data_IF_547668997794
#
_entry.id   IF_547668997794
#
_cell.length_a   1.000
_cell.length_b   1.000
_cell.length_c   1.000
_cell.angle_alpha   90.00
_cell.angle_beta   90.00
_cell.angle_gamma   90.00
#
_symmetry.space_group_name_H-M   'P 1'
#
loop_
_entity.id
_entity.type
_entity.pdbx_description
1 polymer ?
#
# COMPACT_ATOMS: atom_id res chain seq x y z
N UNK A 1 28.57 6.89 -5.09
CA UNK A 1 27.49 5.84 -4.37
C UNK A 1 26.16 6.58 -4.63
N UNK A 2 25.70 5.75 -4.99
CA UNK A 2 23.91 6.87 -5.68
C UNK A 2 23.33 6.33 -4.08
N UNK A 3 22.33 7.48 -3.63
CA UNK A 3 21.36 7.71 -2.01
C UNK A 3 20.29 6.92 -1.92
N UNK A 4 20.10 6.09 -3.15
CA UNK A 4 18.72 5.36 -3.48
C UNK A 4 19.38 4.06 -3.07
N UNK A 5 20.56 3.34 -3.29
CA UNK A 5 21.01 1.63 -3.10
C UNK A 5 21.56 1.92 -1.61
N UNK A 6 21.71 2.82 -0.92
CA UNK A 6 22.27 3.53 0.88
C UNK A 6 20.71 2.32 1.22
N UNK A 7 19.69 3.96 0.91
CA UNK A 7 18.35 3.31 1.29
C UNK A 7 17.63 2.06 1.51
N UNK A 8 17.99 1.05 0.20
CA UNK A 8 18.22 -0.48 0.31
C UNK A 8 18.04 -0.73 1.18
N UNK A 9 19.50 -0.69 0.74
CA UNK A 9 20.74 -1.96 2.01
C UNK A 9 20.10 -1.53 3.09
N UNK A 10 19.90 -0.30 3.71
CA UNK A 10 19.66 -0.16 5.08
C UNK A 10 18.51 -0.66 5.68
N UNK A 11 17.41 -0.83 4.74
CA UNK A 11 15.90 -1.69 4.62
C UNK A 11 16.19 -3.32 4.88
N UNK A 12 17.17 -3.57 3.90
CA UNK A 12 17.47 -5.34 4.13
C UNK A 12 18.17 -5.91 5.41
N UNK A 13 19.35 -4.76 5.75
CA UNK A 13 19.93 -5.01 7.31
C UNK A 13 19.08 -5.00 8.77
N UNK A 14 17.99 -3.73 8.92
CA UNK A 14 17.33 -3.42 9.81
C UNK A 14 16.86 -4.63 10.61
N UNK A 15 16.23 -5.43 9.16
CA UNK A 15 15.15 -6.75 10.16
C UNK A 15 16.00 -7.47 10.67
N UNK A 16 16.74 -8.25 9.87
CA UNK A 16 18.13 -9.55 10.70
C UNK A 16 18.47 -8.77 11.99
N UNK A 17 18.70 -7.79 11.76
CA UNK A 17 19.69 -7.12 13.32
C UNK A 17 18.47 -7.05 14.48
N UNK A 18 17.41 -6.50 13.96
CA UNK A 18 16.49 -6.39 15.50
C UNK A 18 16.07 -7.79 15.85
N UNK A 19 16.06 -9.08 14.81
CA UNK A 19 15.21 -10.58 15.22
C UNK A 19 16.87 -11.00 16.09
N UNK A 20 17.95 -10.59 15.69
CA UNK A 20 19.38 -11.18 16.42
C UNK A 20 19.50 -10.42 17.89
N UNK A 21 18.98 -9.19 17.91
CA UNK A 21 18.90 -8.35 19.41
C UNK A 21 18.19 -8.74 19.96
N UNK A 22 16.94 -9.13 19.54
CA UNK A 22 15.67 -9.77 20.61
C UNK A 22 15.72 -11.47 20.76
N UNK A 23 16.85 -12.15 19.77
CA UNK A 23 17.21 -13.53 20.57
C UNK A 23 18.44 -13.56 21.42
N UNK A 24 19.50 -12.35 20.99
CA UNK A 24 20.23 -12.57 22.20
C UNK A 24 20.01 -11.76 23.71
N UNK A 25 18.77 -11.17 23.77
CA UNK A 25 18.35 -10.61 24.78
C UNK A 25 17.05 -10.59 24.99
N UNK A 26 16.45 -12.00 25.45
CA UNK A 26 15.19 -11.88 25.26
C UNK A 26 14.54 -10.98 26.25
N UNK A 27 15.17 -10.73 27.61
CA UNK A 27 14.44 -9.43 28.55
C UNK A 27 14.11 -8.31 27.71
N UNK A 28 15.05 -7.88 26.63
CA UNK A 28 14.80 -6.58 26.26
C UNK A 28 13.37 -6.36 25.51
N UNK A 29 12.86 -5.44 26.16
CA UNK A 29 11.70 -4.95 25.60
C UNK A 29 11.40 -3.94 23.98
N UNK A 30 10.60 -3.85 23.51
CA UNK A 30 10.39 -3.25 22.21
C UNK A 30 11.45 -1.79 22.05
N UNK A 31 10.73 -0.67 23.45
CA UNK A 31 11.33 -0.05 23.69
C UNK A 31 12.66 0.30 23.81
N UNK A 32 13.43 -0.64 24.41
CA UNK A 32 14.85 -1.08 25.10
C UNK A 32 15.53 -1.63 24.07
N UNK A 33 14.94 -2.20 22.80
CA UNK A 33 15.69 -2.28 21.46
C UNK A 33 15.42 -1.05 20.28
N UNK A 34 14.54 0.02 21.06
CA UNK A 34 14.65 1.35 20.10
C UNK A 34 15.49 2.41 20.71
N UNK A 35 15.82 2.11 21.69
CA UNK A 35 17.57 2.81 23.40
C UNK A 35 18.73 2.19 22.29
N UNK A 36 18.52 1.06 22.01
CA UNK A 36 19.91 0.38 21.42
C UNK A 36 20.34 0.97 20.20
N UNK A 37 19.09 1.45 19.19
CA UNK A 37 19.21 1.62 17.95
C UNK A 37 19.35 3.26 17.88
N UNK A 38 18.61 4.12 18.85
CA UNK A 38 18.98 5.35 18.99
C UNK A 38 20.28 6.35 19.24
N UNK A 39 21.21 4.67 19.93
CA UNK A 39 22.57 5.15 20.68
C UNK A 39 23.41 4.78 19.36
N UNK A 40 23.17 3.78 18.77
CA UNK A 40 24.25 3.25 18.12
C UNK A 40 25.02 4.54 17.29
N UNK A 41 26.37 4.01 16.07
CA UNK A 41 26.69 5.00 15.67
C UNK A 41 26.04 5.81 14.37
N UNK A 42 24.94 4.92 13.85
CA UNK A 42 24.19 5.42 12.40
C UNK A 42 22.62 4.75 13.24
N UNK A 43 22.35 5.98 13.90
CA UNK A 43 20.58 5.63 14.33
C UNK A 43 19.66 5.39 12.87
N UNK A 44 18.66 4.66 13.09
CA UNK A 44 17.77 4.97 11.94
C UNK A 44 17.25 6.24 11.63
N UNK A 45 17.00 6.59 10.57
CA UNK A 45 16.49 7.67 9.79
C UNK A 45 14.87 7.86 10.11
N UNK A 46 14.43 7.16 11.47
CA UNK A 46 12.71 7.33 11.86
C UNK A 46 12.75 8.02 13.23
N UNK A 47 11.41 8.47 13.52
CA UNK A 47 11.72 8.88 14.86
C UNK A 47 10.97 7.94 15.93
N UNK A 48 11.30 7.81 17.13
CA UNK A 48 11.08 7.05 18.38
C UNK A 48 10.14 6.46 18.03
N UNK A 49 8.78 6.97 17.79
CA UNK A 49 7.49 6.42 17.67
C UNK A 49 7.43 5.62 16.39
N UNK A 50 8.27 5.88 15.22
CA UNK A 50 8.47 4.85 14.16
C UNK A 50 8.68 4.21 14.22
N UNK A 51 9.85 3.87 14.89
CA UNK A 51 11.16 3.31 15.29
C UNK A 51 10.02 2.08 16.37
N UNK A 52 9.48 1.78 17.30
CA UNK A 52 9.22 1.52 18.58
C UNK A 52 7.93 0.58 17.58
N UNK A 53 7.23 1.16 16.70
CA UNK A 53 6.35 0.36 15.64
C UNK A 53 6.97 -0.32 14.51
N UNK A 54 7.97 0.00 14.10
CA UNK A 54 8.44 -0.65 13.04
C UNK A 54 9.58 -2.28 13.88
N UNK A 55 9.80 -2.16 15.02
CA UNK A 55 10.56 -2.86 15.79
C UNK A 55 9.09 -4.31 16.38
N UNK A 56 8.31 -3.58 17.26
CA UNK A 56 6.92 -4.54 17.16
C UNK A 56 6.64 -5.31 16.03
N UNK A 57 6.28 -4.74 14.88
CA UNK A 57 6.00 -5.23 13.58
C UNK A 57 6.75 -6.12 13.23
N UNK A 58 8.30 -5.99 13.32
CA UNK A 58 9.01 -7.13 13.00
C UNK A 58 9.34 -8.18 13.71
N UNK A 59 8.96 -8.08 14.92
CA UNK A 59 8.54 -9.20 16.06
C UNK A 59 7.53 -10.14 16.20
N UNK A 60 6.24 -9.39 15.86
CA UNK A 60 5.42 -9.83 15.84
C UNK A 60 5.28 -10.69 14.18
N UNK A 61 6.10 -10.47 13.46
CA UNK A 61 5.93 -10.91 12.01
C UNK A 61 7.20 -12.13 12.21
N UNK A 62 8.22 -12.01 12.90
CA UNK A 62 9.58 -13.20 12.66
C UNK A 62 10.10 -12.88 11.72
N UNK A 63 10.34 -13.94 10.80
CA UNK A 63 11.26 -13.86 9.41
C UNK A 63 10.49 -13.70 8.51
N UNK A 64 9.25 -13.37 8.30
CA UNK A 64 8.15 -13.00 7.27
C UNK A 64 8.52 -11.57 6.73
N UNK A 65 9.30 -11.23 5.81
CA UNK A 65 9.50 -10.43 5.15
C UNK A 65 8.16 -9.44 4.69
N UNK A 66 8.32 -8.18 4.32
CA UNK A 66 7.02 -7.18 4.03
C UNK A 66 6.86 -7.98 2.46
N UNK A 67 6.13 -8.77 1.95
CA UNK A 67 5.61 -8.96 0.91
C UNK A 67 5.38 -7.24 0.11
N UNK A 68 6.12 -6.94 -1.13
CA UNK A 68 5.87 -6.01 -1.89
C UNK A 68 4.45 -5.76 -1.85
N UNK A 69 3.74 -4.60 -1.34
CA UNK A 69 2.30 -4.33 -1.44
C UNK A 69 2.16 -4.32 -3.19
N UNK A 70 1.01 -4.94 -3.27
CA UNK A 70 1.16 -5.73 -4.74
C UNK A 70 1.37 -4.50 -5.76
N UNK A 71 2.35 -4.29 -6.33
CA UNK A 71 3.00 -3.23 -7.64
C UNK A 71 2.29 -3.37 -8.37
N UNK A 72 1.32 -4.06 -9.05
CA UNK A 72 0.71 -4.51 -10.46
C UNK A 72 0.23 -2.70 -10.62
N UNK A 73 0.78 -2.38 -11.26
CA UNK A 73 0.65 -1.00 -11.59
C UNK A 73 -0.90 -0.97 -11.94
N UNK A 74 -1.68 -0.37 -11.39
CA UNK A 74 -2.94 -0.20 -11.93
C UNK A 74 -3.25 0.55 -13.08
N UNK A 75 -3.69 -0.09 -14.19
CA UNK A 75 -4.11 0.42 -15.50
C UNK A 75 -4.88 1.89 -15.21
N UNK A 76 -3.78 2.62 -15.05
CA UNK A 76 -4.32 4.19 -14.60
C UNK A 76 -4.91 4.40 -16.15
N UNK A 77 -6.03 4.66 -16.61
CA UNK A 77 -6.07 5.20 -17.73
C UNK A 77 -5.58 6.39 -17.71
N UNK A 78 -4.40 6.63 -19.05
CA UNK A 78 -4.02 7.95 -18.93
C UNK A 78 -5.44 9.12 -19.52
N UNK A 79 -5.00 10.08 -19.40
CA UNK A 79 -5.75 11.24 -19.61
C UNK A 79 -6.37 11.13 -20.63
N UNK A 80 -5.17 11.15 -21.41
CA UNK A 80 -5.35 11.36 -23.33
C UNK A 80 -6.08 10.03 -23.37
N UNK A 81 -5.54 8.64 -23.24
CA UNK A 81 -6.69 7.72 -23.67
C UNK A 81 -8.60 7.84 -23.26
N UNK A 82 -8.31 8.81 -22.06
CA UNK A 82 -9.97 8.77 -21.33
C UNK A 82 -10.34 9.46 -22.64
N UNK A 83 -9.70 10.79 -22.78
CA UNK A 83 -10.05 12.11 -23.29
C UNK A 83 -10.15 11.36 -25.24
N UNK A 84 -9.76 10.59 -25.53
CA UNK A 84 -9.79 9.74 -26.80
C UNK A 84 -10.71 8.72 -27.10
N UNK A 85 -11.46 8.05 -26.12
CA UNK A 85 -12.61 7.30 -25.75
C UNK A 85 -13.85 8.10 -25.90
N UNK A 86 -13.78 9.12 -25.00
CA UNK A 86 -14.78 10.12 -24.99
C UNK A 86 -14.75 10.69 -25.94
N UNK A 87 -13.84 11.34 -26.74
CA UNK A 87 -14.08 11.93 -28.00
C UNK A 87 -14.77 10.86 -29.31
N UNK A 88 -14.12 9.44 -29.24
CA UNK A 88 -15.29 8.64 -29.93
C UNK A 88 -16.21 8.09 -29.91
N UNK A 89 -16.55 8.16 -28.70
CA UNK A 89 -17.70 8.48 -27.98
C UNK A 89 -18.96 9.52 -28.52
N UNK A 90 -18.36 10.58 -28.47
CA UNK A 90 -18.91 11.73 -28.94
C UNK A 90 -19.15 11.53 -30.57
N UNK A 91 -18.07 11.04 -31.43
CA UNK A 91 -18.33 11.41 -32.63
C UNK A 91 -19.11 10.37 -33.38
N UNK A 92 -19.29 9.37 -32.56
CA UNK A 92 -20.17 7.99 -32.68
C UNK A 92 -21.42 8.33 -32.37
N UNK A 93 -22.21 9.15 -31.40
CA UNK A 93 -23.18 9.82 -30.43
C UNK A 93 -23.77 11.15 -31.50
N UNK A 94 -22.71 11.69 -32.32
CA UNK A 94 -22.63 12.92 -31.88
C UNK A 94 -23.59 14.26 -30.98
N UNK A 95 -23.37 13.68 -30.15
CA UNK A 95 -24.18 14.31 -28.75
C UNK A 95 -22.53 14.95 -27.99
N UNK A 96 -23.04 15.69 -27.01
CA UNK A 96 -22.10 16.56 -26.36
C UNK A 96 -21.31 15.83 -25.48
N UNK A 97 -20.25 16.50 -24.94
CA UNK A 97 -19.04 15.52 -23.92
C UNK A 97 -20.32 15.54 -22.68
N UNK A 98 -20.40 16.76 -21.82
CA UNK A 98 -21.43 16.83 -20.84
C UNK A 98 -22.25 14.91 -21.33
N UNK A 99 -23.70 15.24 -21.44
CA UNK A 99 -24.46 13.87 -22.06
C UNK A 99 -23.97 12.60 -22.10
N UNK A 100 -22.31 12.19 -23.08
CA UNK A 100 -21.73 11.25 -22.74
C UNK A 100 -20.91 11.10 -21.27
N UNK A 101 -20.56 11.93 -20.91
CA UNK A 101 -19.74 11.70 -19.18
C UNK A 101 -20.68 11.08 -18.11
N UNK A 102 -21.94 11.86 -18.58
CA UNK A 102 -23.33 11.93 -17.42
C UNK A 102 -23.95 10.17 -17.58
N UNK A 103 -23.85 9.82 -18.89
CA UNK A 103 -24.47 8.79 -19.01
C UNK A 103 -23.28 7.29 -18.58
N UNK A 104 -22.04 7.74 -19.21
CA UNK A 104 -20.94 6.80 -18.14
C UNK A 104 -20.75 6.65 -16.81
N UNK A 105 -21.27 7.39 -15.98
CA UNK A 105 -21.25 7.80 -14.77
C UNK A 105 -22.57 6.95 -14.44
N UNK A 106 -23.79 7.49 -15.05
CA UNK A 106 -25.19 6.48 -14.95
C UNK A 106 -24.78 5.28 -14.70
N UNK A 107 -24.18 4.59 -15.94
CA UNK A 107 -23.35 2.91 -16.43
C UNK A 107 -22.69 2.26 -15.21
N UNK A 108 -21.90 2.71 -15.03
CA UNK A 108 -20.88 2.50 -13.97
C UNK A 108 -21.64 2.72 -12.46
N UNK A 109 -22.07 3.91 -12.39
CA UNK A 109 -22.72 3.77 -10.60
C UNK A 109 -24.27 2.41 -10.89
N UNK A 110 -24.62 2.25 -11.65
CA UNK A 110 -25.91 0.94 -11.73
C UNK A 110 -25.16 0.08 -11.55
N UNK A 111 -23.44 -0.24 -11.56
CA UNK A 111 -23.06 -2.11 -11.78
C UNK A 111 -23.03 -1.77 -9.90
N UNK A 112 -22.84 -0.65 -9.38
CA UNK A 112 -22.70 -0.74 -8.22
C UNK A 112 -23.87 -0.93 -7.37
N UNK A 113 -25.28 -1.11 -7.59
CA UNK A 113 -26.57 -1.25 -7.08
C UNK A 113 -26.90 -2.59 -7.07
N UNK A 114 -26.48 -2.98 -8.00
CA UNK A 114 -26.87 -4.96 -8.38
C UNK A 114 -26.20 -5.70 -7.59
N UNK A 115 -25.05 -5.50 -6.50
CA UNK A 115 -24.57 -6.37 -5.87
C UNK A 115 -24.81 -6.20 -4.33
N UNK A 116 -25.99 -5.82 -4.00
CA UNK A 116 -26.77 -5.83 -2.45
C UNK A 116 -28.17 -6.40 -2.43
N UNK A 117 -28.51 -7.04 -3.46
CA UNK A 117 -30.10 -7.70 -3.48
C UNK A 117 -30.41 -8.96 -4.00
N UNK A 118 -30.01 -10.02 -3.84
CA UNK A 118 -29.53 -11.41 -3.99
C UNK A 118 -29.36 -12.24 -2.73
N UNK A 119 -30.07 -12.83 -1.94
CA UNK A 119 -30.02 -14.23 -1.33
C UNK A 119 -30.40 -13.65 0.22
N UNK A 120 -31.41 -13.98 0.58
CA UNK A 120 -31.65 -14.63 2.15
C UNK A 120 -33.21 -15.02 1.37
N UNK A 121 -33.30 -16.51 0.94
CA UNK A 121 -34.36 -17.34 0.10
C UNK A 121 -35.02 -17.01 1.62
N UNK A 122 -36.26 -17.53 0.93
CA UNK A 122 -37.15 -18.38 1.99
C UNK A 122 -36.96 -19.83 2.09
N UNK A 123 -37.35 -20.41 3.42
CA UNK A 123 -37.39 -21.85 3.76
C UNK A 123 -38.23 -21.97 4.78
N UNK A 124 -39.60 -22.51 4.69
CA UNK A 124 -40.50 -23.03 5.12
C UNK A 124 -40.85 -22.74 6.79
#
# INVERSE_FOLDING_TARGET
MSRRQDRQQEKELFRPLVLLLHRQNPSWTVPDIADFFEQSDNPPNLNRHALVNKIHYILARGTVCERKRSGRPRTTTTASYRNLVLKKIQNQNKASVRNVSAKLKKLVGNRHHLQFTGLSNQSD
#
